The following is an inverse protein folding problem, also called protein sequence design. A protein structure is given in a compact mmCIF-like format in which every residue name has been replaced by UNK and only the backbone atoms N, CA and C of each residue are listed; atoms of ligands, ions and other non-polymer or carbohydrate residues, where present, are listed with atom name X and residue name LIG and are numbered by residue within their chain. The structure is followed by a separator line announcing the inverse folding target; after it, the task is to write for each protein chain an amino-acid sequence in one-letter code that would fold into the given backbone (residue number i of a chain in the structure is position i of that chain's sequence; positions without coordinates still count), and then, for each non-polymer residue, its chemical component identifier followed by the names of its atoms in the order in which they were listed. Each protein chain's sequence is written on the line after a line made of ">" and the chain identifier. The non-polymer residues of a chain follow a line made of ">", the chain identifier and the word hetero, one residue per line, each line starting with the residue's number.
data_IF_513695375406
#
_entry.id   IF_513695375406
#
_cell.length_a   1.000
_cell.length_b   1.000
_cell.length_c   1.000
_cell.angle_alpha   90.00
_cell.angle_beta   90.00
_cell.angle_gamma   90.00
#
_symmetry.space_group_name_H-M   'P 1'
#
loop_
_entity.id
_entity.type
_entity.pdbx_description
1 polymer ?
#
# COMPACT_ATOMS: atom_id res chain seq x y z
N UNK A 1 20.65 -24.03 0.95
CA UNK A 1 20.16 -24.10 -0.09
C UNK A 1 20.49 -22.75 -0.94
N UNK A 2 21.42 -22.68 -1.35
CA UNK A 2 22.32 -22.34 -2.09
C UNK A 2 21.40 -20.85 -3.06
N UNK A 3 21.37 -19.84 -2.41
CA UNK A 3 21.01 -18.21 -3.13
C UNK A 3 22.08 -18.00 -4.62
N UNK A 4 22.25 -18.13 -5.11
CA UNK A 4 22.41 -18.33 -6.59
C UNK A 4 23.09 -16.97 -6.31
N UNK A 5 24.55 -15.98 -6.47
CA UNK A 5 24.38 -14.78 -7.29
C UNK A 5 24.27 -15.06 -8.36
N UNK A 6 23.10 -13.97 -8.66
CA UNK A 6 23.24 -13.60 -9.69
C UNK A 6 23.63 -11.85 -10.06
N UNK A 7 24.77 -12.05 -10.60
CA UNK A 7 25.59 -10.75 -10.69
C UNK A 7 25.54 -9.53 -11.89
N UNK A 8 23.77 -9.95 -12.55
CA UNK A 8 23.20 -9.44 -13.38
C UNK A 8 21.99 -8.44 -12.65
N UNK A 9 22.05 -7.28 -12.36
CA UNK A 9 20.76 -6.80 -11.69
C UNK A 9 19.77 -7.20 -12.45
N UNK A 10 18.10 -7.56 -11.61
CA UNK A 10 17.24 -7.54 -11.92
C UNK A 10 16.63 -6.59 -13.10
N UNK A 11 17.06 -6.95 -14.61
CA UNK A 11 16.43 -6.30 -15.86
C UNK A 11 14.95 -5.77 -15.53
N UNK A 12 14.59 -5.35 -14.38
CA UNK A 12 12.88 -4.37 -13.89
C UNK A 12 13.05 -3.15 -15.08
N UNK A 13 13.64 -3.22 -16.03
CA UNK A 13 13.14 -2.16 -17.26
C UNK A 13 12.39 -2.96 -18.06
N UNK A 14 11.27 -2.11 -17.50
CA UNK A 14 9.76 -2.31 -18.25
C UNK A 14 10.01 -1.15 -19.56
N UNK A 15 9.76 -1.28 -20.88
CA UNK A 15 10.20 -0.73 -21.95
C UNK A 15 8.95 0.76 -22.02
N UNK A 16 9.01 0.93 -20.70
CA UNK A 16 8.12 2.29 -20.50
C UNK A 16 8.64 3.64 -19.67
N UNK A 17 9.61 4.03 -20.41
CA UNK A 17 10.66 4.68 -19.62
C UNK A 17 10.74 5.62 -18.32
N UNK A 18 10.73 4.93 -17.48
CA UNK A 18 11.00 5.43 -16.04
C UNK A 18 11.65 6.15 -15.86
N UNK A 19 12.39 7.28 -15.84
CA UNK A 19 12.90 7.91 -15.30
C UNK A 19 12.63 8.69 -13.95
N UNK A 20 11.76 8.46 -13.51
CA UNK A 20 11.26 9.06 -12.03
C UNK A 20 12.19 8.09 -11.51
N UNK A 21 12.74 7.43 -11.33
CA UNK A 21 14.24 6.90 -9.89
C UNK A 21 14.93 8.60 -9.48
N UNK A 22 15.61 9.32 -10.38
CA UNK A 22 16.58 9.93 -10.16
C UNK A 22 15.85 11.55 -9.61
N UNK A 23 14.89 11.16 -10.31
CA UNK A 23 14.20 13.13 -9.28
C UNK A 23 13.34 12.66 -8.32
N UNK A 24 12.78 11.60 -8.32
CA UNK A 24 12.26 11.48 -6.55
C UNK A 24 13.03 11.33 -5.58
N UNK A 25 14.71 10.76 -6.06
CA UNK A 25 15.41 10.49 -5.37
C UNK A 25 16.31 11.97 -4.30
N UNK A 26 16.02 13.04 -5.22
CA UNK A 26 16.51 14.18 -5.13
C UNK A 26 15.63 14.87 -3.77
N UNK A 27 14.21 14.87 -4.06
CA UNK A 27 13.05 15.44 -3.29
C UNK A 27 13.56 14.35 -1.85
N UNK A 28 13.68 13.19 -1.57
CA UNK A 28 14.08 12.53 -0.17
C UNK A 28 15.09 13.42 0.22
N UNK A 29 16.61 13.36 -0.92
CA UNK A 29 17.70 13.66 -0.12
C UNK A 29 17.04 15.45 0.30
N UNK A 30 16.15 16.06 -0.09
CA UNK A 30 16.32 17.19 0.59
C UNK A 30 15.54 17.34 2.35
N UNK A 31 14.88 16.14 2.25
CA UNK A 31 14.45 16.09 3.34
C UNK A 31 15.41 15.77 4.79
N UNK A 32 16.89 15.10 3.85
CA UNK A 32 17.58 15.42 5.18
C UNK A 32 19.00 16.16 4.99
N UNK A 33 18.86 16.47 6.54
CA UNK A 33 20.23 17.79 6.40
C UNK A 33 21.18 16.96 6.12
N UNK A 34 21.72 15.93 7.00
CA UNK A 34 23.52 15.61 7.03
C UNK A 34 24.08 15.19 5.43
N UNK A 35 25.43 15.16 5.09
CA UNK A 35 25.56 14.51 4.28
C UNK A 35 26.03 13.07 4.50
N UNK A 36 26.23 12.35 5.01
CA UNK A 36 26.63 11.30 5.65
C UNK A 36 25.17 10.93 5.53
N UNK A 37 24.27 11.23 6.25
CA UNK A 37 22.86 10.25 5.87
C UNK A 37 22.15 10.77 4.72
N UNK A 38 22.74 11.49 4.08
CA UNK A 38 22.10 11.45 2.51
C UNK A 38 22.65 10.36 1.92
N UNK A 39 24.33 10.51 2.07
CA UNK A 39 24.77 9.08 1.07
C UNK A 39 24.30 7.64 1.84
N UNK A 40 24.29 7.74 3.28
CA UNK A 40 23.69 6.90 3.92
C UNK A 40 21.93 6.68 2.80
N UNK A 41 21.18 7.05 2.83
CA UNK A 41 20.04 6.97 1.99
C UNK A 41 19.75 6.58 0.31
N UNK A 42 20.63 7.47 0.02
CA UNK A 42 20.93 7.38 -1.47
C UNK A 42 21.53 5.53 -1.77
N UNK A 43 22.48 4.95 -0.90
CA UNK A 43 22.88 3.47 -1.02
C UNK A 43 21.28 2.54 -0.05
N UNK A 44 20.61 2.74 0.52
CA UNK A 44 19.69 2.32 0.84
C UNK A 44 18.69 2.50 -0.46
N UNK A 45 18.52 3.50 -0.97
CA UNK A 45 17.32 3.57 -2.54
C UNK A 45 17.86 2.81 -3.49
N UNK A 46 19.01 2.75 -3.78
CA UNK A 46 19.83 2.12 -4.97
C UNK A 46 19.23 0.45 -4.78
N UNK A 47 19.56 -0.30 -3.60
CA UNK A 47 19.68 -1.47 -3.20
C UNK A 47 17.91 -1.98 -3.26
N UNK A 48 17.21 -1.40 -2.13
CA UNK A 48 15.89 -1.85 -1.94
C UNK A 48 14.19 -1.19 -2.67
N UNK A 49 14.90 0.23 -3.65
CA UNK A 49 13.59 0.30 -4.03
C UNK A 49 12.73 -0.58 -5.61
N UNK A 50 13.84 -1.66 -6.09
CA UNK A 50 13.17 -2.90 -6.93
C UNK A 50 12.50 -4.11 -5.46
N UNK A 51 13.01 -4.19 -5.15
CA UNK A 51 12.50 -4.94 -3.69
C UNK A 51 10.78 -4.60 -2.91
N UNK A 52 11.29 -3.03 -2.68
CA UNK A 52 9.67 -2.56 -2.38
C UNK A 52 8.65 -2.36 -3.27
N UNK A 53 9.01 -2.03 -4.40
CA UNK A 53 7.97 -2.38 -5.30
C UNK A 53 7.78 -3.47 -5.64
N UNK A 54 8.13 -4.43 -5.81
CA UNK A 54 7.94 -5.96 -5.78
C UNK A 54 7.21 -6.55 -4.64
N UNK A 55 7.10 -6.46 -3.22
CA UNK A 55 6.57 -6.05 -2.15
C UNK A 55 5.30 -5.30 -2.47
N UNK A 56 5.52 -4.50 -2.87
CA UNK A 56 4.04 -3.50 -2.90
C UNK A 56 3.09 -4.29 -4.47
N UNK A 57 3.42 -4.26 -5.02
CA UNK A 57 3.10 -4.78 -6.24
C UNK A 57 1.85 -5.97 -5.57
N UNK A 58 2.93 -7.16 -5.39
CA UNK A 58 2.31 -8.43 -4.67
C UNK A 58 0.99 -8.41 -3.80
N UNK A 59 0.98 -7.43 -3.15
CA UNK A 59 0.02 -7.08 -2.33
C UNK A 59 -1.25 -6.31 -2.78
N UNK A 60 -0.90 -5.35 -3.39
CA UNK A 60 -1.56 -3.88 -4.41
C UNK A 60 -2.44 -4.51 -5.81
N UNK A 61 -1.90 -5.43 -6.86
CA UNK A 61 -1.45 -5.68 -7.63
C UNK A 61 -2.54 -4.43 -8.93
N UNK A 62 -2.00 -3.41 -7.95
CA UNK A 62 -1.94 -2.15 -9.25
C UNK A 62 -0.51 -1.36 -9.25
N UNK A 63 0.31 -1.11 -10.38
CA UNK A 63 1.15 -0.24 -10.50
C UNK A 63 1.27 0.85 -9.89
N UNK A 64 0.03 2.54 -10.43
CA UNK A 64 0.13 3.06 -9.33
C UNK A 64 0.33 3.18 -8.17
N UNK A 65 -0.97 2.34 -7.48
CA UNK A 65 -0.95 2.23 -6.00
C UNK A 65 0.35 1.93 -5.17
N UNK A 66 1.35 0.93 -6.36
CA UNK A 66 2.49 0.40 -5.73
C UNK A 66 3.43 1.59 -5.54
N UNK A 67 3.45 2.14 -6.51
CA UNK A 67 4.69 3.18 -6.73
C UNK A 67 4.09 4.19 -5.40
N UNK A 68 3.05 4.55 -5.09
CA UNK A 68 2.66 5.53 -3.80
C UNK A 68 3.12 4.92 -2.71
N UNK A 69 2.81 3.36 -2.25
CA UNK A 69 2.97 3.05 -1.05
C UNK A 69 4.55 3.29 -1.20
N UNK A 70 5.62 2.57 -1.98
CA UNK A 70 7.05 2.29 -2.09
C UNK A 70 7.28 4.08 -1.54
N UNK A 71 6.62 5.36 -2.65
CA UNK A 71 6.99 6.40 -2.09
C UNK A 71 6.63 6.82 -0.32
N UNK A 72 5.36 6.10 -0.01
CA UNK A 72 5.53 6.52 1.11
C UNK A 72 5.91 5.94 2.26
N UNK A 73 6.60 4.80 1.93
CA UNK A 73 7.75 4.00 2.74
C UNK A 73 8.63 4.67 2.82
N UNK A 74 9.62 5.07 1.30
CA UNK A 74 10.80 6.17 1.25
C UNK A 74 10.94 7.50 2.10
N UNK A 75 9.80 7.76 2.55
CA UNK A 75 9.53 8.76 2.99
C UNK A 75 9.72 9.12 4.49
N UNK A 76 8.67 8.01 4.88
CA UNK A 76 9.12 7.21 6.30
C UNK A 76 10.43 6.74 6.86
N UNK A 77 11.26 6.27 5.66
CA UNK A 77 12.67 5.43 5.72
C UNK A 77 13.12 6.79 6.09
N UNK A 78 13.44 8.09 4.80
CA UNK A 78 14.23 9.34 5.33
C UNK A 78 14.16 10.07 6.55
N UNK A 79 12.92 10.27 7.17
CA UNK A 79 12.15 10.93 8.38
C UNK A 79 13.39 9.61 9.27
N UNK A 80 13.62 8.55 9.61
CA UNK A 80 13.55 7.59 10.65
C UNK A 80 15.25 7.03 10.25
N UNK A 81 16.01 7.62 9.09
CA UNK A 81 17.41 8.05 8.77
C UNK A 81 18.56 7.52 9.81
N UNK A 82 18.21 8.01 10.87
CA UNK A 82 19.17 8.65 12.03
C UNK A 82 19.25 6.83 12.43
N UNK A 83 18.27 6.23 12.93
CA UNK A 83 18.01 5.06 13.29
C UNK A 83 18.57 4.24 12.46
N UNK A 84 18.95 4.33 11.50
CA UNK A 84 19.61 3.23 10.61
C UNK A 84 21.05 3.48 10.37
N UNK A 85 21.42 2.06 11.11
CA UNK A 85 23.06 2.12 11.03
C UNK A 85 23.96 1.68 10.28
N UNK A 86 23.54 0.50 9.46
CA UNK A 86 24.19 0.02 8.32
C UNK A 86 22.96 -0.02 7.41
N UNK A 87 22.79 0.29 5.89
CA UNK A 87 21.73 0.90 5.03
C UNK A 87 21.88 -0.82 4.29
N UNK A 88 22.97 -1.80 4.37
CA UNK A 88 22.88 -2.96 3.59
C UNK A 88 22.46 -3.88 4.09
N UNK A 89 22.50 -3.71 5.77
CA UNK A 89 22.11 -5.00 6.67
C UNK A 89 21.07 -5.58 7.15
N UNK A 90 21.19 -7.24 7.24
CA UNK A 90 19.74 -8.08 7.64
C UNK A 90 18.51 -7.11 8.34
N UNK A 91 19.24 -6.32 9.22
CA UNK A 91 18.31 -5.91 9.93
C UNK A 91 17.48 -4.61 9.39
N UNK A 92 17.99 -4.26 8.40
CA UNK A 92 17.54 -3.15 8.12
C UNK A 92 16.95 -3.62 6.61
N UNK A 93 17.48 -4.60 5.98
CA UNK A 93 16.45 -5.40 5.11
C UNK A 93 15.27 -5.57 5.70
N UNK A 94 14.73 -6.56 6.60
CA UNK A 94 13.89 -6.97 7.56
C UNK A 94 12.42 -5.28 7.87
N UNK A 95 13.57 -4.15 8.25
CA UNK A 95 12.77 -3.23 8.90
C UNK A 95 12.01 -2.51 7.47
N UNK A 96 12.90 -2.20 6.17
CA UNK A 96 12.38 -1.67 5.18
C UNK A 96 11.04 -2.74 4.61
N UNK A 97 11.21 -4.05 4.06
CA UNK A 97 9.80 -4.68 3.97
C UNK A 97 8.94 -4.65 5.01
N UNK A 98 9.09 -4.76 6.05
CA UNK A 98 7.68 -4.54 7.07
C UNK A 98 7.47 -2.85 6.57
N UNK A 99 7.74 -2.15 6.58
CA UNK A 99 7.19 -0.42 6.11
C UNK A 99 6.49 -0.73 4.97
N UNK A 100 7.18 -0.88 3.67
CA UNK A 100 5.84 -1.16 2.35
C UNK A 100 5.14 -1.84 2.72
N UNK A 101 5.27 -3.15 3.46
CA UNK A 101 4.12 -4.16 3.37
C UNK A 101 3.37 -3.46 4.18
N UNK A 102 3.34 -2.80 5.55
CA UNK A 102 2.63 -1.81 6.28
C UNK A 102 1.77 -1.07 5.38
N UNK A 103 2.85 0.05 4.68
CA UNK A 103 1.95 1.17 3.38
C UNK A 103 0.90 0.53 2.56
N UNK A 104 1.57 -0.60 1.90
CA UNK A 104 0.92 -1.11 1.11
C UNK A 104 -0.74 -1.71 1.37
N UNK A 105 -0.29 -2.58 2.94
CA UNK A 105 -1.89 -2.92 3.57
C UNK A 105 -2.67 -1.67 3.87
N UNK A 106 -1.93 -0.36 4.38
CA UNK A 106 -2.92 0.59 4.64
C UNK A 106 -3.87 1.23 3.70
N UNK A 107 -3.15 1.25 2.39
CA UNK A 107 -3.62 1.83 1.16
C UNK A 107 -4.21 0.91 0.47
N UNK A 108 -4.64 -0.62 0.29
CA UNK A 108 -5.30 -1.37 0.30
C UNK A 108 -6.83 -1.57 1.28
N UNK A 109 -6.56 -1.02 2.05
CA UNK A 109 -7.65 -1.14 3.01
C UNK A 109 -8.39 0.36 2.97
N UNK A 110 -7.96 1.18 2.32
CA UNK A 110 -8.24 2.32 1.97
C UNK A 110 -9.46 2.31 0.64
N UNK A 111 -8.50 2.02 -0.37
CA UNK A 111 -9.63 1.19 -1.35
C UNK A 111 -10.58 0.18 -1.16
N UNK A 112 -10.63 -0.35 -0.08
CA UNK A 112 -11.72 -1.29 -0.19
C UNK A 112 -12.89 -0.63 0.92
N UNK A 113 -12.08 0.68 1.53
CA UNK A 113 -13.20 1.53 2.08
C UNK A 113 -14.35 2.28 1.52
N UNK A 114 -13.22 2.86 0.45
CA UNK A 114 -14.02 3.79 -0.33
C UNK A 114 -14.95 2.81 -1.33
N UNK A 115 -14.55 1.83 -1.94
CA UNK A 115 -15.69 0.95 -2.96
C UNK A 115 -16.69 0.76 -2.12
N UNK A 116 -16.71 0.56 -0.83
CA UNK A 116 -17.84 -0.16 0.15
C UNK A 116 -19.03 1.40 0.58
N UNK A 117 -18.09 2.44 0.57
CA UNK A 117 -18.91 3.60 0.48
C UNK A 117 -19.58 3.77 -0.67
N UNK A 118 -19.30 3.29 -2.10
CA UNK A 118 -19.56 4.07 -3.48
C UNK A 118 -20.88 3.06 -3.18
N UNK A 119 -20.52 2.14 -3.21
CA UNK A 119 -21.84 0.53 -3.18
C UNK A 119 -23.09 1.00 -2.26
N UNK A 120 -22.96 1.77 -1.04
CA UNK A 120 -23.49 1.89 0.02
C UNK A 120 -24.56 3.52 -0.81
N UNK A 121 -23.65 4.08 -1.23
CA UNK A 121 -24.58 5.49 -1.89
C UNK A 121 -25.14 5.45 -3.53
N UNK A 122 -24.42 4.10 -3.64
CA UNK A 122 -25.59 3.64 -4.87
C UNK A 122 -27.12 2.53 -4.66
N UNK A 123 -27.01 2.12 -3.36
CA UNK A 123 -28.07 1.59 -2.92
C UNK A 123 -28.84 2.82 -2.06
N UNK A 124 -28.65 3.79 -1.57
CA UNK A 124 -29.21 4.54 -1.48
C UNK A 124 -29.99 5.66 -2.82
N UNK A 125 -29.01 5.64 -3.60
CA UNK A 125 -29.34 6.54 -4.59
C UNK A 125 -30.40 5.74 -5.51
N UNK A 126 -30.56 4.18 -5.43
CA UNK A 126 -32.01 3.71 -6.33
C UNK A 126 -32.73 4.31 -5.00
N UNK A 127 -33.71 5.23 -5.89
CA UNK A 127 -35.04 5.39 -5.28
C UNK A 127 -36.45 4.31 -4.79
N UNK A 128 -35.50 3.54 -3.88
CA UNK A 128 -36.89 2.26 -3.93
C UNK A 128 -38.30 3.63 -2.58
N UNK A 129 -39.15 3.55 -3.96
CA UNK A 129 -40.42 4.06 -3.83
C UNK A 129 -40.66 2.95 -2.68
N UNK A 130 -40.62 3.23 -1.56
CA UNK A 130 -41.36 2.48 -0.25
C UNK A 130 -42.81 2.67 -0.06
N UNK A 131 -43.45 2.30 -1.08
CA UNK A 131 -44.93 2.01 -0.99
C UNK A 131 -44.95 1.59 0.44
N UNK A 132 -45.97 2.36 1.42
CA UNK A 132 -45.88 1.98 2.61
C UNK A 132 -46.35 1.19 2.86
N UNK A 133 -46.07 0.81 4.52
CA UNK A 133 -46.40 -0.01 5.56
C UNK A 133 -45.72 -1.61 5.32
N UNK A 134 -45.82 -2.48 4.05
CA UNK A 134 -46.08 -3.46 3.96
C UNK A 134 -44.25 -3.82 3.40
N UNK A 135 -43.59 -2.86 3.05
CA UNK A 135 -42.17 -3.23 2.33
C UNK A 135 -41.05 -3.60 3.48
N UNK A 136 -41.15 -2.90 5.17
CA UNK A 136 -40.18 -3.49 6.26
C UNK A 136 -41.28 -4.94 6.94
N UNK A 137 -42.16 -5.24 6.53
CA UNK A 137 -42.42 -6.39 6.82
C UNK A 137 -42.19 -7.43 5.93
N UNK A 138 -41.68 -7.33 4.37
CA UNK A 138 -41.14 -8.35 3.30
C UNK A 138 -39.80 -8.62 3.72
N UNK A 139 -39.16 -7.17 3.85
CA UNK A 139 -38.05 -7.20 4.46
C UNK A 139 -37.47 -8.12 5.33
N UNK A 140 -38.18 -8.08 6.03
CA UNK A 140 -37.82 -8.79 7.63
C UNK A 140 -38.23 -10.14 7.43
N UNK A 141 -39.27 -10.67 6.44
CA UNK A 141 -39.68 -12.37 5.71
C UNK A 141 -38.17 -12.69 5.12
N UNK A 142 -37.63 -11.68 4.16
CA UNK A 142 -36.85 -12.19 3.41
C UNK A 142 -35.15 -12.71 4.22
N UNK A 143 -35.26 -12.01 5.44
CA UNK A 143 -33.98 -12.27 5.95
C UNK A 143 -34.22 -14.11 6.46
N UNK A 144 -33.08 -14.72 7.13
CA UNK A 144 -32.39 -15.91 7.54
C UNK A 144 -33.33 -16.33 8.70
N UNK A 145 -34.00 -17.03 9.10
CA UNK A 145 -34.31 -17.32 10.48
C UNK A 145 -33.91 -16.49 11.70
N UNK A 146 -32.79 -16.78 12.05
CA UNK A 146 -32.52 -16.60 13.07
C UNK A 146 -31.60 -15.42 13.13
N UNK A 147 -31.72 -14.50 12.43
CA UNK A 147 -32.02 -13.06 12.29
C UNK A 147 -33.47 -12.44 12.16
N UNK A 148 -34.20 -12.79 11.85
CA UNK A 148 -36.19 -12.82 12.12
C UNK A 148 -35.88 -12.61 13.79
N UNK A 149 -35.60 -13.36 14.26
CA UNK A 149 -35.98 -13.71 16.02
C UNK A 149 -35.35 -12.82 16.69
N UNK A 150 -34.05 -12.21 16.37
CA UNK A 150 -33.42 -10.96 16.70
C UNK A 150 -33.98 -10.21 16.80
N UNK A 151 -34.41 -9.84 15.74
CA UNK A 151 -35.46 -8.33 15.04
C UNK A 151 -36.97 -8.72 15.94
N UNK A 152 -37.25 -9.45 16.23
CA UNK A 152 -38.91 -9.49 16.30
C UNK A 152 -39.15 -9.40 18.41
N UNK A 153 -37.21 -9.71 18.85
CA UNK A 153 -37.52 -9.92 20.14
C UNK A 153 -37.49 -7.95 20.97
#
# INVERSE_FOLDING_TARGET
>A
MVFCLLKDGPTWYNSSGYQLGVGMLIIYLQMIETPEEKSKFERLYLEYRGLMYHVAYEILHNEQDAEDAVHQAFVKIAENIKKIDDPVCPKTHGYVVTIVENKAIDQYRKRQKIQTVELIDEIHSSNVRYDGENALASCIFELPPRYREMILL
#
